data_IF_513107985046
#
_entry.id   IF_513107985046
#
_cell.length_a   1.000
_cell.length_b   1.000
_cell.length_c   1.000
_cell.angle_alpha   90.00
_cell.angle_beta   90.00
_cell.angle_gamma   90.00
#
_symmetry.space_group_name_H-M   'P 1'
#
loop_
_entity.id
_entity.type
_entity.pdbx_description
1 polymer ?
#
# COMPACT_ATOMS: atom_id res chain seq x y z
N UNK A 1 10.28 -53.59 20.21
CA UNK A 1 10.06 -51.87 20.87
C UNK A 1 10.65 -51.17 20.23
N UNK A 2 11.37 -50.82 19.08
CA UNK A 2 11.64 -50.02 18.37
C UNK A 2 10.75 -49.54 16.84
N UNK A 3 9.36 -50.32 16.44
CA UNK A 3 9.15 -50.02 15.70
C UNK A 3 7.84 -48.62 15.77
N UNK A 4 7.40 -48.42 17.07
CA UNK A 4 6.24 -47.67 17.61
C UNK A 4 7.05 -46.30 17.70
N UNK A 5 8.21 -46.28 18.18
CA UNK A 5 8.93 -45.28 17.95
C UNK A 5 9.23 -43.94 16.93
N UNK A 6 9.17 -44.97 16.08
CA UNK A 6 9.59 -44.16 14.64
C UNK A 6 8.16 -43.89 13.79
N UNK A 7 7.26 -44.42 14.46
CA UNK A 7 5.66 -43.57 13.93
C UNK A 7 5.62 -42.33 14.62
N UNK A 8 5.77 -42.32 15.59
CA UNK A 8 5.10 -41.39 16.66
C UNK A 8 6.30 -40.05 16.11
N UNK A 9 7.65 -39.94 15.42
CA UNK A 9 8.07 -39.12 15.05
C UNK A 9 8.26 -38.81 13.61
N UNK A 10 7.45 -39.64 12.91
CA UNK A 10 6.87 -39.17 11.60
C UNK A 10 5.66 -38.09 11.76
N UNK A 11 4.27 -38.68 12.73
CA UNK A 11 3.29 -37.74 12.87
C UNK A 11 3.48 -36.58 13.46
N UNK A 12 4.43 -35.93 14.33
CA UNK A 12 4.64 -34.84 14.76
C UNK A 12 5.77 -33.91 13.73
N UNK A 13 6.69 -34.58 12.70
CA UNK A 13 7.17 -33.95 11.80
C UNK A 13 6.43 -33.27 10.87
N UNK A 14 4.61 -34.00 10.25
CA UNK A 14 3.89 -33.97 9.64
C UNK A 14 3.16 -32.98 9.52
N UNK A 15 2.82 -32.86 11.26
CA UNK A 15 2.21 -31.40 11.83
C UNK A 15 2.85 -29.74 11.57
N UNK A 16 3.89 -30.10 11.78
CA UNK A 16 5.02 -28.64 11.91
C UNK A 16 5.06 -28.19 10.15
N UNK A 17 4.67 -28.96 9.26
CA UNK A 17 4.70 -28.36 7.75
C UNK A 17 2.99 -28.03 7.52
N UNK A 18 2.13 -28.48 7.64
CA UNK A 18 0.99 -28.01 7.62
C UNK A 18 0.60 -26.81 8.09
N UNK A 19 1.27 -26.88 9.14
CA UNK A 19 0.73 -25.17 10.05
C UNK A 19 1.49 -24.01 9.33
N UNK A 20 2.44 -24.52 8.49
CA UNK A 20 3.37 -23.30 7.68
C UNK A 20 2.56 -23.00 6.52
N UNK A 21 1.47 -23.81 5.94
CA UNK A 21 1.07 -24.25 4.94
C UNK A 21 -0.71 -23.13 4.88
N UNK A 22 -0.98 -23.48 6.40
CA UNK A 22 -1.88 -22.31 6.68
C UNK A 22 -2.23 -21.07 7.69
N UNK A 23 -0.53 -21.13 7.45
CA UNK A 23 -0.26 -19.32 8.23
C UNK A 23 -1.36 -18.27 7.08
N UNK A 24 -1.59 -17.46 7.63
CA UNK A 24 -2.38 -15.88 6.80
C UNK A 24 -0.47 -15.48 6.32
N UNK A 25 -0.88 -15.35 4.95
CA UNK A 25 0.12 -15.07 4.23
C UNK A 25 0.17 -13.17 4.98
N UNK A 26 1.50 -12.90 5.64
CA UNK A 26 1.98 -11.64 5.90
C UNK A 26 0.97 -10.77 4.90
N UNK A 27 -0.08 -10.14 4.48
CA UNK A 27 -0.46 -9.57 3.77
C UNK A 27 -2.30 -9.96 3.15
N UNK A 28 -2.61 -10.83 4.66
CA UNK A 28 -4.05 -10.56 4.52
C UNK A 28 -4.36 -9.91 5.59
N UNK A 29 -4.92 -8.91 5.36
CA UNK A 29 -5.62 -7.51 5.96
C UNK A 29 -7.20 -7.87 5.28
N UNK A 30 -7.30 -8.98 4.90
CA UNK A 30 -9.04 -8.92 4.17
C UNK A 30 -9.54 -9.67 5.17
N UNK A 31 -10.11 -9.48 6.22
CA UNK A 31 -12.00 -9.78 6.68
C UNK A 31 -12.50 -10.78 6.02
N UNK A 32 -12.58 -12.35 5.82
CA UNK A 32 -13.69 -12.89 5.50
C UNK A 32 -14.93 -12.20 6.04
N UNK A 33 -15.85 -11.63 4.85
CA UNK A 33 -17.18 -11.31 4.54
C UNK A 33 -17.86 -9.98 4.64
N UNK A 34 -16.91 -9.19 4.72
CA UNK A 34 -17.64 -7.44 4.43
C UNK A 34 -17.05 -6.88 3.44
N UNK A 35 -18.01 -6.65 1.98
CA UNK A 35 -17.45 -5.76 1.22
C UNK A 35 -16.79 -4.75 1.67
N UNK A 36 -15.36 -4.71 1.01
CA UNK A 36 -14.99 -3.73 1.72
C UNK A 36 -15.16 -2.51 0.82
N UNK A 37 -15.40 -1.36 1.82
CA UNK A 37 -15.81 0.31 0.75
C UNK A 37 -15.13 0.62 0.14
N UNK A 38 -15.54 1.07 -0.90
CA UNK A 38 -15.00 1.78 -2.05
C UNK A 38 -13.95 2.94 -1.90
N UNK A 39 -13.13 3.09 -1.80
CA UNK A 39 -12.37 4.08 -1.41
C UNK A 39 -13.11 5.63 -1.97
N UNK A 40 -12.84 6.45 -1.26
CA UNK A 40 -13.04 7.68 -1.43
C UNK A 40 -12.29 8.76 -2.35
N UNK A 41 -12.12 8.59 -3.67
CA UNK A 41 -11.27 9.31 -4.94
C UNK A 41 -10.80 10.78 -4.40
N UNK A 42 -11.26 11.62 -4.07
CA UNK A 42 -10.80 12.83 -3.39
C UNK A 42 -9.86 12.81 -1.90
N UNK A 43 -10.27 11.68 -1.06
CA UNK A 43 -9.70 11.44 0.38
C UNK A 43 -7.75 11.00 -0.19
N UNK A 44 -8.33 10.15 -1.14
CA UNK A 44 -7.03 9.18 -2.07
C UNK A 44 -5.55 10.12 -2.50
N UNK A 45 -6.68 10.87 -3.18
CA UNK A 45 -5.87 12.56 -4.12
C UNK A 45 -5.49 13.28 -3.27
N UNK A 46 -5.82 13.59 -2.42
CA UNK A 46 -5.57 14.73 -1.01
C UNK A 46 -3.91 13.72 -0.30
N UNK A 47 -4.19 12.24 0.03
CA UNK A 47 -3.20 12.04 0.81
C UNK A 47 -2.04 11.40 0.17
N UNK A 48 -2.53 11.38 -1.34
CA UNK A 48 -1.43 10.89 -2.19
C UNK A 48 -0.44 12.49 -2.34
N UNK A 49 -1.55 13.53 -2.85
CA UNK A 49 0.01 14.82 -2.80
C UNK A 49 0.48 14.94 -2.01
N UNK A 50 -0.39 14.75 -0.45
CA UNK A 50 0.33 15.42 0.32
C UNK A 50 1.62 14.76 0.29
N UNK A 51 1.65 13.50 0.48
CA UNK A 51 3.51 12.06 0.39
C UNK A 51 4.42 12.64 -0.82
N UNK A 52 3.62 13.02 -1.37
CA UNK A 52 4.23 13.52 -2.70
C UNK A 52 5.14 15.42 -2.30
N UNK A 53 4.27 16.14 -1.78
CA UNK A 53 5.11 17.14 -1.16
C UNK A 53 6.30 17.21 -0.31
N UNK A 54 5.67 16.03 0.33
CA UNK A 54 6.76 15.42 1.90
C UNK A 54 7.96 14.81 1.54
N UNK A 55 7.70 14.05 0.29
CA UNK A 55 8.79 13.19 -0.17
C UNK A 55 10.15 14.30 -1.04
N UNK A 56 9.64 15.38 -1.56
CA UNK A 56 10.35 16.07 -2.36
C UNK A 56 10.61 17.18 -1.35
N UNK A 57 10.03 17.58 -0.13
CA UNK A 57 10.97 18.10 0.60
C UNK A 57 12.23 16.97 1.19
N UNK A 58 11.77 16.14 1.96
CA UNK A 58 12.46 14.92 1.93
C UNK A 58 14.22 14.56 1.10
N UNK A 59 13.71 14.71 0.15
CA UNK A 59 14.52 14.40 -1.15
C UNK A 59 15.43 15.46 -1.25
N UNK A 60 15.16 16.64 -0.87
CA UNK A 60 15.96 17.84 -0.60
C UNK A 60 15.44 18.98 -2.41
N UNK A 61 14.30 17.92 -3.30
CA UNK A 61 13.96 18.73 -4.42
C UNK A 61 13.06 19.88 -4.52
N UNK A 62 12.58 20.43 -2.86
CA UNK A 62 11.79 21.14 -2.66
C UNK A 62 12.39 22.25 -1.08
N UNK A 63 12.61 23.03 -0.92
CA UNK A 63 12.55 23.66 0.34
C UNK A 63 11.51 24.33 1.08
N UNK A 64 11.70 24.37 2.56
CA UNK A 64 10.57 24.70 3.58
C UNK A 64 9.22 25.57 3.12
N UNK A 65 10.03 26.40 2.34
CA UNK A 65 8.61 27.67 1.58
C UNK A 65 7.79 26.80 1.02
N UNK A 66 8.80 26.41 -0.25
CA UNK A 66 8.08 25.53 -1.46
C UNK A 66 7.05 24.06 -0.76
N UNK A 67 7.08 24.16 -0.11
CA UNK A 67 6.72 22.64 0.45
C UNK A 67 5.65 23.27 1.18
N UNK A 68 4.78 24.54 1.89
CA UNK A 68 3.65 25.12 1.98
C UNK A 68 2.87 25.70 1.07
N UNK A 69 4.16 26.14 -0.01
CA UNK A 69 3.44 26.44 -2.05
C UNK A 69 2.56 25.23 -1.90
N UNK A 70 2.90 24.09 -1.89
CA UNK A 70 2.76 22.50 -2.72
C UNK A 70 1.73 22.27 -2.16
N UNK A 71 1.79 22.07 -0.43
CA UNK A 71 0.21 21.75 0.09
C UNK A 71 -0.67 22.46 0.13
N UNK A 72 -0.98 23.98 -0.14
CA UNK A 72 -1.67 24.89 -0.40
C UNK A 72 -3.04 24.44 -1.22
N UNK A 73 -2.61 24.09 -2.65
CA UNK A 73 -3.81 23.99 -3.32
C UNK A 73 -4.20 22.31 -3.51
N UNK A 74 -3.77 21.46 -2.80
CA UNK A 74 -4.09 20.39 -2.97
C UNK A 74 -5.71 19.95 -2.95
N UNK A 75 -6.46 20.29 -1.50
CA UNK A 75 -7.99 20.31 -1.13
C UNK A 75 -8.61 20.23 -2.29
N UNK A 76 -8.06 22.14 -3.01
CA UNK A 76 -9.09 22.60 -4.53
C UNK A 76 -8.51 21.72 -5.17
N UNK A 77 -7.33 21.20 -5.88
CA UNK A 77 -7.10 20.63 -6.84
C UNK A 77 -7.55 19.23 -6.64
N UNK A 78 -7.94 18.07 -5.10
CA UNK A 78 -8.70 17.35 -5.07
C UNK A 78 -10.11 17.19 -5.34
N UNK A 79 -11.08 18.47 -5.22
CA UNK A 79 -11.79 18.66 -5.77
C UNK A 79 -12.78 17.98 -7.19
N UNK A 80 -13.93 16.90 -6.87
CA UNK A 80 -14.14 16.09 -7.93
C UNK A 80 -13.46 15.11 -8.41
N UNK A 81 -12.47 15.23 -7.83
CA UNK A 81 -11.76 13.98 -8.03
C UNK A 81 -12.69 12.23 -7.72
N UNK A 82 -12.54 11.88 -8.82
CA UNK A 82 -13.30 10.81 -9.33
C UNK A 82 -12.25 9.42 -10.16
N UNK A 83 -12.62 7.95 -9.62
CA UNK A 83 -12.41 6.72 -10.14
C UNK A 83 -12.41 6.73 -11.49
N UNK A 84 -11.40 6.28 -12.68
CA UNK A 84 -11.94 6.01 -14.34
C UNK A 84 -12.95 5.06 -13.67
N UNK A 85 -13.72 5.28 -14.97
CA UNK A 85 -14.98 4.03 -15.23
C UNK A 85 -14.45 2.72 -15.11
N UNK A 86 -15.14 2.27 -14.40
CA UNK A 86 -15.01 0.55 -13.82
C UNK A 86 -14.26 0.66 -13.12
N UNK A 87 -13.33 1.40 -12.38
CA UNK A 87 -12.25 1.24 -11.40
C UNK A 87 -13.45 1.60 -9.74
N UNK A 88 -12.98 0.59 -9.25
CA UNK A 88 -14.05 0.86 -7.37
C UNK A 88 -12.39 0.06 -6.41
N UNK A 89 -11.93 1.06 -6.39
CA UNK A 89 -10.72 0.53 -5.73
C UNK A 89 -11.18 0.64 -4.12
N UNK A 90 -10.53 -0.39 -3.55
CA UNK A 90 -10.70 -0.54 -1.84
C UNK A 90 -9.74 0.31 -1.04
N UNK A 91 -10.32 0.38 0.23
CA UNK A 91 -9.02 1.66 0.82
C UNK A 91 -7.54 0.85 0.79
N UNK A 92 -7.85 -0.34 0.72
CA UNK A 92 -6.31 -1.31 1.32
C UNK A 92 -5.78 -1.36 -0.27
N UNK A 93 -6.18 -1.01 -1.44
CA UNK A 93 -5.77 -0.62 -2.62
C UNK A 93 -5.08 0.55 -2.73
N UNK A 94 -5.53 1.34 -2.22
CA UNK A 94 -5.63 2.91 -2.77
C UNK A 94 -4.36 3.21 -1.91
N UNK A 95 -4.35 2.72 -0.50
CA UNK A 95 -3.38 2.49 0.60
C UNK A 95 -1.84 2.30 0.20
N UNK A 96 -1.48 0.70 -0.49
CA UNK A 96 -0.45 0.81 -1.20
C UNK A 96 0.23 1.76 -2.02
N UNK A 97 -0.69 2.53 -2.57
CA UNK A 97 0.13 3.70 -3.04
C UNK A 97 0.92 4.70 -2.01
N UNK A 98 -0.07 4.91 -1.26
CA UNK A 98 0.30 5.92 0.04
C UNK A 98 1.39 5.40 0.20
N UNK A 99 1.60 4.04 0.93
CA UNK A 99 2.68 3.45 1.35
C UNK A 99 4.51 3.55 0.57
N UNK A 100 3.90 3.28 -0.74
CA UNK A 100 4.77 3.79 -1.31
C UNK A 100 5.64 4.90 -1.08
N UNK A 101 4.86 6.19 -1.48
CA UNK A 101 5.11 7.42 -1.45
C UNK A 101 5.55 7.59 -0.23
N UNK A 102 5.01 6.84 0.73
CA UNK A 102 5.71 7.31 2.61
C UNK A 102 6.87 6.53 2.84
N UNK A 103 7.59 5.72 1.49
CA UNK A 103 8.87 5.32 2.02
C UNK A 103 10.19 5.97 1.90
N UNK A 104 10.49 5.57 3.28
CA UNK A 104 12.07 6.56 3.44
C UNK A 104 13.29 6.12 1.95
N UNK A 105 12.98 5.03 2.23
CA UNK A 105 14.13 4.03 1.46
C UNK A 105 14.48 4.35 -0.04
N UNK A 106 12.79 4.91 -0.70
CA UNK A 106 13.05 5.37 -2.01
C UNK A 106 12.58 6.69 -2.27
N UNK A 107 13.55 7.50 -1.19
CA UNK A 107 13.22 9.01 -1.39
C UNK A 107 14.03 9.55 -1.86
N UNK A 108 15.66 8.69 -2.68
CA UNK A 108 16.40 9.12 -3.61
C UNK A 108 15.69 9.07 -4.91
N UNK A 109 14.88 8.20 -5.21
CA UNK A 109 14.14 8.00 -6.90
C UNK A 109 13.12 9.34 -6.77
N UNK A 110 13.19 9.84 -8.20
CA UNK A 110 11.82 10.64 -8.34
C UNK A 110 10.49 10.73 -7.87
N UNK A 111 9.79 11.51 -7.67
CA UNK A 111 8.59 11.29 -7.26
C UNK A 111 7.66 10.84 -8.80
N UNK A 112 7.91 11.40 -10.11
CA UNK A 112 7.38 10.88 -10.97
C UNK A 112 8.21 9.84 -11.71
N UNK A 113 9.37 9.25 -11.26
CA UNK A 113 9.78 7.62 -11.63
C UNK A 113 9.39 6.65 -10.49
N UNK A 114 9.45 7.40 -9.40
CA UNK A 114 8.48 6.23 -8.44
C UNK A 114 7.32 5.76 -8.86
N UNK A 115 6.52 6.55 -9.51
CA UNK A 115 4.98 6.35 -9.92
C UNK A 115 4.69 5.98 -11.04
N UNK A 116 5.46 5.40 -11.62
CA UNK A 116 5.52 4.72 -12.90
C UNK A 116 5.80 3.49 -12.99
N UNK A 117 5.97 3.10 -11.70
CA UNK A 117 5.89 1.38 -11.34
C UNK A 117 5.11 0.80 -10.77
N UNK A 118 4.13 1.86 -10.58
CA UNK A 118 2.72 1.60 -10.47
C UNK A 118 1.25 2.45 -11.16
N UNK A 119 0.62 1.58 -12.01
CA UNK A 119 -0.43 2.19 -13.03
C UNK A 119 -1.46 1.20 -13.15
N UNK A 120 -1.96 1.02 -11.92
CA UNK A 120 -3.02 -0.03 -12.18
C UNK A 120 -4.15 0.79 -11.21
N UNK A 121 -5.04 0.83 -12.03
CA UNK A 121 -6.52 1.90 -12.15
C UNK A 121 -6.21 3.57 -11.48
N UNK A 122 -5.15 4.23 -12.00
CA UNK A 122 -4.50 4.97 -11.93
C UNK A 122 -4.05 5.35 -10.38
N UNK A 123 -4.10 4.47 -9.53
CA UNK A 123 -4.18 4.46 -7.88
C UNK A 123 -2.80 5.38 -7.48
N UNK A 124 -1.78 5.42 -8.47
CA UNK A 124 -0.76 6.26 -8.09
C UNK A 124 -0.52 7.48 -9.23
N UNK A 125 -1.19 7.82 -9.90
CA UNK A 125 -0.94 8.89 -11.22
C UNK A 125 -1.57 10.34 -10.65
#
# INVERSE_FOLDING_TARGET
>A
MKRLRQWTLRLAAAGVVIGCLTGPAPGSVGACGQSFPVAIARDHCINQRFWECRRDLAGGRINEGQYNDCLLPIAGACEGAEWPAGCSPTNSQTDACIILLSRADLVSISTPDLLTMYDDCNLCR
#
